data_IF_986438267290
#
_entry.id   IF_986438267290
#
_cell.length_a   1.000
_cell.length_b   1.000
_cell.length_c   1.000
_cell.angle_alpha   90.00
_cell.angle_beta   90.00
_cell.angle_gamma   90.00
#
_symmetry.space_group_name_H-M   'P 1'
#
loop_
_entity.id
_entity.type
_entity.pdbx_description
1 polymer ?
#
# COMPACT_ATOMS: atom_id res chain seq x y z
N UNK A 1 7.85 11.12 -2.68
CA UNK A 1 6.74 11.57 -3.20
C UNK A 1 6.68 11.29 -4.37
N UNK A 2 5.77 10.77 -5.24
CA UNK A 2 5.52 10.41 -6.65
C UNK A 2 4.84 11.46 -6.89
N UNK A 3 5.69 11.77 -8.52
CA UNK A 3 4.77 13.09 -9.08
C UNK A 3 3.69 13.00 -9.24
N UNK A 4 2.54 13.63 -9.77
CA UNK A 4 1.41 13.83 -10.24
C UNK A 4 1.54 13.77 -11.80
N UNK A 5 0.53 13.19 -12.25
CA UNK A 5 -0.04 12.55 -13.83
C UNK A 5 0.86 13.76 -14.63
N UNK A 6 0.03 15.00 -14.34
CA UNK A 6 0.72 16.17 -15.26
C UNK A 6 1.93 16.78 -15.44
N UNK A 7 2.75 16.21 -13.90
CA UNK A 7 4.09 16.51 -13.84
C UNK A 7 5.48 15.81 -14.64
N UNK A 8 4.66 14.65 -14.11
CA UNK A 8 5.25 13.55 -15.06
C UNK A 8 5.42 13.39 -16.35
N UNK A 9 4.23 13.87 -17.12
CA UNK A 9 4.07 13.85 -18.05
C UNK A 9 4.67 15.25 -19.04
N UNK A 10 4.73 16.51 -18.26
CA UNK A 10 5.86 17.53 -19.02
C UNK A 10 6.83 17.11 -19.01
N UNK A 11 7.32 16.60 -18.03
CA UNK A 11 9.14 16.68 -17.05
C UNK A 11 9.56 15.75 -17.71
N UNK A 12 8.94 14.48 -17.96
CA UNK A 12 9.11 12.85 -18.47
C UNK A 12 8.64 12.37 -19.54
N UNK A 13 7.96 12.88 -19.94
CA UNK A 13 7.11 12.07 -21.13
C UNK A 13 6.17 11.16 -21.15
N UNK A 14 5.87 10.82 -19.77
CA UNK A 14 5.13 9.63 -19.21
C UNK A 14 3.69 9.54 -19.19
N UNK A 15 2.92 8.68 -19.19
CA UNK A 15 1.55 9.25 -19.27
C UNK A 15 0.99 8.41 -18.16
N UNK A 16 1.76 8.13 -17.50
CA UNK A 16 1.56 7.21 -15.87
C UNK A 16 1.90 7.88 -14.86
N UNK A 17 1.84 7.35 -13.65
CA UNK A 17 2.08 7.99 -12.45
C UNK A 17 2.19 6.81 -11.46
N UNK A 18 2.67 6.47 -10.17
CA UNK A 18 2.60 5.96 -9.07
C UNK A 18 1.43 6.31 -7.75
N UNK A 19 0.32 5.82 -7.84
CA UNK A 19 -0.52 6.13 -6.96
C UNK A 19 -0.61 4.24 -6.14
N UNK A 20 -0.44 4.16 -4.91
CA UNK A 20 -0.07 3.11 -4.13
C UNK A 20 -0.78 2.80 -2.92
N UNK A 21 -0.75 1.96 -2.36
CA UNK A 21 -1.23 1.82 -0.98
C UNK A 21 -0.29 0.51 -0.03
N UNK A 22 0.00 1.17 0.72
CA UNK A 22 0.50 -0.14 2.47
C UNK A 22 -0.38 -0.67 2.96
N UNK A 23 -0.61 -2.21 2.66
CA UNK A 23 -1.41 -3.17 3.28
C UNK A 23 0.00 -3.40 4.27
N UNK A 24 -0.31 -3.51 5.48
CA UNK A 24 0.45 -3.52 6.56
C UNK A 24 0.46 -5.44 6.88
N UNK A 25 0.97 -5.88 6.09
CA UNK A 25 1.59 -7.57 6.88
C UNK A 25 1.49 -8.11 8.15
N UNK A 26 2.25 -7.26 8.77
CA UNK A 26 3.18 -7.20 9.79
C UNK A 26 3.37 -6.18 10.41
N UNK A 27 3.26 -5.90 12.23
CA UNK A 27 4.15 -4.81 12.31
C UNK A 27 4.18 -5.11 14.29
N UNK A 28 5.77 -4.40 14.09
CA UNK A 28 6.26 -4.37 15.25
C UNK A 28 5.74 -3.49 16.36
N UNK A 29 5.51 -3.81 17.86
CA UNK A 29 5.43 -2.60 18.47
C UNK A 29 6.10 -1.39 18.32
N UNK A 30 5.36 -0.06 18.48
CA UNK A 30 5.86 1.20 17.71
C UNK A 30 5.98 1.38 17.10
N UNK A 31 5.54 0.28 15.82
CA UNK A 31 5.76 1.20 13.57
C UNK A 31 4.86 1.50 13.76
N UNK A 32 5.21 2.76 12.57
CA UNK A 32 4.51 3.70 11.92
C UNK A 32 4.70 4.03 10.51
N UNK A 33 3.81 4.47 10.03
CA UNK A 33 3.59 5.03 8.35
C UNK A 33 3.82 6.56 8.31
N UNK A 34 5.08 6.97 7.85
CA UNK A 34 5.29 8.58 7.41
C UNK A 34 4.35 8.65 6.67
N UNK A 35 2.97 9.73 6.49
CA UNK A 35 2.23 10.30 5.94
C UNK A 35 1.39 11.22 6.02
N UNK A 36 1.58 12.28 4.75
CA UNK A 36 1.08 13.59 4.66
C UNK A 36 2.26 14.92 5.66
N UNK A 37 2.20 15.79 6.12
CA UNK A 37 2.43 16.68 6.41
C UNK A 37 1.66 17.20 7.69
N UNK A 38 2.68 17.27 8.96
CA UNK A 38 1.78 18.01 10.76
C UNK A 38 1.07 19.45 9.50
N UNK A 39 -0.35 19.73 10.17
CA UNK A 39 -0.84 20.53 10.30
C UNK A 39 -0.21 21.53 10.66
N UNK A 40 -1.29 22.58 9.87
CA UNK A 40 0.08 24.05 9.89
C UNK A 40 1.81 24.12 9.32
N UNK A 41 1.95 23.09 8.68
CA UNK A 41 3.24 22.83 8.43
C UNK A 41 2.82 24.02 7.45
N UNK A 42 4.41 25.17 7.15
CA UNK A 42 4.29 25.76 5.91
C UNK A 42 5.79 25.71 4.87
N UNK A 43 4.98 25.30 3.33
CA UNK A 43 5.60 24.59 2.91
C UNK A 43 7.30 24.99 3.13
N UNK A 44 6.98 26.62 2.54
CA UNK A 44 8.85 27.25 2.43
C UNK A 44 9.84 26.33 3.63
N UNK A 45 9.32 26.74 4.84
CA UNK A 45 9.79 26.19 6.08
C UNK A 45 10.40 24.59 6.32
N UNK A 46 9.61 23.65 5.68
CA UNK A 46 10.13 21.99 5.11
C UNK A 46 10.83 22.13 4.02
N UNK A 47 10.98 22.86 3.15
CA UNK A 47 12.02 22.62 2.17
C UNK A 47 13.51 23.63 2.71
N UNK A 48 13.18 24.95 3.14
CA UNK A 48 14.83 24.84 3.54
C UNK A 48 15.45 24.50 4.57
N UNK A 49 14.16 23.98 5.12
CA UNK A 49 14.82 22.40 6.50
C UNK A 49 15.20 21.41 5.49
N UNK A 50 14.74 20.65 4.35
CA UNK A 50 15.74 19.79 3.52
C UNK A 50 16.83 20.43 3.24
N UNK A 51 16.90 21.51 1.93
CA UNK A 51 17.87 22.38 1.98
C UNK A 51 18.63 22.16 2.62
N UNK A 52 18.61 22.05 3.33
CA UNK A 52 20.20 22.58 4.60
C UNK A 52 20.38 21.27 4.96
N UNK A 53 19.39 20.25 5.07
CA UNK A 53 19.58 18.75 5.17
C UNK A 53 20.65 18.39 4.28
N UNK A 54 20.51 18.16 2.93
CA UNK A 54 20.85 18.13 2.09
C UNK A 54 22.43 18.26 1.95
N UNK A 55 22.72 19.54 2.13
CA UNK A 55 23.56 20.25 2.44
C UNK A 55 24.34 19.97 3.36
N UNK A 56 24.18 18.95 4.61
CA UNK A 56 24.65 18.01 5.52
C UNK A 56 24.84 19.55 6.90
N UNK A 57 24.45 20.71 6.83
CA UNK A 57 24.19 21.44 7.83
C UNK A 57 23.75 21.14 9.19
N UNK A 58 22.54 19.97 8.79
CA UNK A 58 21.96 19.32 9.74
C UNK A 58 21.03 18.46 9.52
N UNK A 59 20.37 17.49 10.52
CA UNK A 59 19.65 16.51 9.94
C UNK A 59 18.57 17.20 9.67
N UNK A 60 17.38 16.73 9.01
CA UNK A 60 15.76 17.25 8.29
C UNK A 60 14.99 16.90 10.18
N UNK A 61 14.75 17.75 10.41
CA UNK A 61 13.65 17.27 11.33
C UNK A 61 12.14 17.62 10.96
N UNK A 62 12.22 15.98 10.32
CA UNK A 62 11.23 15.09 10.08
C UNK A 62 10.00 15.27 10.98
N UNK A 63 9.96 14.85 12.76
CA UNK A 63 9.12 15.14 13.68
C UNK A 63 8.05 16.49 13.50
N UNK A 64 8.74 17.71 13.33
CA UNK A 64 8.13 18.93 12.91
C UNK A 64 7.02 18.71 11.76
N UNK A 65 7.28 18.17 10.29
CA UNK A 65 6.97 18.06 9.43
C UNK A 65 6.29 17.15 8.77
N UNK A 66 6.62 16.24 8.75
CA UNK A 66 5.84 14.78 8.84
C UNK A 66 4.68 14.26 9.85
N UNK A 67 3.59 13.62 9.03
CA UNK A 67 3.33 12.94 10.46
C UNK A 67 3.45 11.10 10.47
N UNK A 68 3.72 10.95 11.43
CA UNK A 68 3.96 9.64 12.23
C UNK A 68 2.69 8.89 12.45
N UNK A 69 2.09 8.01 11.60
CA UNK A 69 0.96 7.78 12.18
C UNK A 69 1.21 5.86 12.26
N UNK A 70 0.75 5.56 13.73
CA UNK A 70 1.01 4.51 14.42
C UNK A 70 0.06 2.90 13.49
N UNK A 71 1.05 2.19 13.17
CA UNK A 71 0.66 1.03 12.33
C UNK A 71 0.71 0.11 12.68
N UNK A 72 -0.47 -0.42 12.78
CA UNK A 72 -0.81 -2.18 13.01
C UNK A 72 -0.82 -3.20 12.15
N UNK A 73 -0.94 -4.60 12.09
CA UNK A 73 -1.24 -5.57 11.65
C UNK A 73 -2.60 -5.53 10.93
N UNK A 74 -2.77 -5.28 9.46
CA UNK A 74 -4.02 -5.12 8.51
C UNK A 74 -4.26 -3.73 8.33
N UNK A 75 -3.32 -2.72 9.21
CA UNK A 75 -3.78 -1.27 8.32
C UNK A 75 -3.16 -1.20 7.27
N UNK A 76 -4.40 -0.03 6.33
CA UNK A 76 -4.15 0.17 5.03
C UNK A 76 -4.22 1.46 4.67
N UNK A 77 -2.73 1.66 4.80
CA UNK A 77 -2.52 3.73 3.79
C UNK A 77 -2.31 3.65 2.11
N UNK A 78 -3.60 4.51 1.69
CA UNK A 78 -3.13 4.99 0.36
C UNK A 78 -2.66 6.07 0.53
N UNK A 79 -1.92 5.99 -0.46
CA UNK A 79 -1.14 6.90 -1.17
C UNK A 79 -0.83 7.28 -2.50
N UNK A 80 -1.42 8.42 -2.57
CA UNK A 80 -1.73 9.24 -4.21
C UNK A 80 -0.52 9.76 -4.08
N UNK A 81 -0.67 10.15 -6.02
CA UNK A 81 0.58 10.73 -6.09
C UNK A 81 0.45 11.97 -5.67
N UNK A 82 1.36 12.60 -5.03
CA UNK A 82 2.13 14.03 -4.70
C UNK A 82 1.72 13.78 -3.34
N UNK A 83 1.60 12.70 -2.39
CA UNK A 83 1.46 12.55 -0.83
C UNK A 83 3.12 12.26 -0.06
N UNK A 84 3.43 13.38 0.75
CA UNK A 84 5.04 12.78 1.44
C UNK A 84 4.32 11.59 2.09
N UNK A 85 5.77 10.56 2.01
CA UNK A 85 5.01 9.20 2.43
C UNK A 85 6.76 8.29 2.82
N UNK A 86 6.67 7.23 3.61
CA UNK A 86 7.87 6.60 4.09
C UNK A 86 7.26 5.34 4.49
N UNK A 87 7.17 4.06 4.86
CA UNK A 87 7.42 3.23 5.23
C UNK A 87 8.24 3.28 6.63
N UNK A 88 7.88 2.84 7.85
CA UNK A 88 8.62 3.19 9.32
C UNK A 88 9.48 1.71 9.28
N UNK A 89 10.49 1.70 10.19
CA UNK A 89 11.17 0.05 11.07
C UNK A 89 10.03 -0.43 11.61
N UNK A 90 10.29 -1.99 11.12
CA UNK A 90 9.23 -3.14 12.05
C UNK A 90 7.79 -2.94 11.20
N UNK A 91 7.36 -2.96 9.97
CA UNK A 91 6.77 -2.79 9.25
C UNK A 91 7.24 -4.05 8.13
N UNK A 92 5.96 -4.64 7.78
CA UNK A 92 6.19 -5.96 6.45
C UNK A 92 4.87 -5.41 5.68
N UNK A 93 5.25 -4.33 4.48
CA UNK A 93 4.13 -4.02 3.52
C UNK A 93 4.05 -5.07 2.51
N UNK A 94 2.55 -5.27 2.35
CA UNK A 94 2.31 -5.29 0.84
C UNK A 94 2.10 -4.04 0.18
N UNK A 95 2.57 -3.61 -0.62
CA UNK A 95 2.74 -2.40 -1.55
C UNK A 95 1.72 -3.10 -2.70
N UNK A 96 0.58 -2.48 -2.86
CA UNK A 96 -0.22 -2.48 -4.13
C UNK A 96 -0.66 -1.36 -5.04
N UNK A 97 0.13 -1.23 -6.09
CA UNK A 97 0.52 -0.49 -7.14
C UNK A 97 0.23 -0.57 -8.44
N UNK A 98 -0.14 0.15 -9.10
CA UNK A 98 -0.63 0.29 -10.17
C UNK A 98 0.42 0.18 -11.41
N UNK A 99 1.66 0.68 -11.41
CA UNK A 99 2.89 0.93 -11.86
C UNK A 99 4.06 -0.26 -12.19
N UNK A 100 4.59 -0.19 -13.44
CA UNK A 100 5.52 -1.23 -13.78
C UNK A 100 7.10 -0.70 -13.38
N UNK A 101 6.92 0.45 -12.74
CA UNK A 101 8.24 0.77 -12.61
C UNK A 101 8.23 2.43 -11.42
N UNK A 102 8.88 2.68 -10.63
CA UNK A 102 8.93 3.03 -9.09
C UNK A 102 9.60 4.45 -9.75
N UNK A 103 8.49 5.37 -9.50
CA UNK A 103 8.86 6.77 -9.69
C UNK A 103 8.95 7.72 -8.40
N UNK A 104 10.11 8.03 -7.73
CA UNK A 104 10.38 8.32 -6.69
C UNK A 104 10.45 9.56 -6.02
N UNK A 105 10.21 11.09 -6.04
CA UNK A 105 11.52 12.09 -5.34
C UNK A 105 11.77 11.77 -3.95
N UNK A 106 12.70 11.49 -4.24
CA UNK A 106 13.97 11.09 -2.67
C UNK A 106 13.57 12.64 -1.88
N UNK A 107 12.85 13.11 -1.23
CA UNK A 107 12.96 14.24 -0.69
C UNK A 107 14.43 14.24 1.12
N UNK A 108 14.36 13.14 1.58
CA UNK A 108 15.47 12.85 2.25
C UNK A 108 15.74 11.42 2.55
N UNK A 109 17.00 10.52 3.17
CA UNK A 109 17.30 9.54 2.89
C UNK A 109 17.92 9.07 4.52
N UNK A 110 17.22 9.76 5.95
CA UNK A 110 18.25 10.14 7.06
C UNK A 110 19.42 10.02 6.69
N UNK A 111 20.36 10.93 6.15
CA UNK A 111 21.53 11.13 6.00
C UNK A 111 22.67 10.04 5.57
N UNK A 112 22.08 8.56 5.09
CA UNK A 112 22.82 7.83 5.13
C UNK A 112 23.16 7.78 3.60
N UNK A 113 24.49 7.46 3.82
CA UNK A 113 25.57 7.10 2.65
C UNK A 113 25.70 6.27 1.62
N UNK A 114 25.86 6.78 0.06
CA UNK A 114 25.92 5.32 -0.40
C UNK A 114 27.41 4.75 0.14
N UNK A 115 27.35 3.39 -0.99
CA UNK A 115 28.43 2.33 -0.71
C UNK A 115 29.88 3.34 -1.18
N UNK A 116 29.65 4.59 -1.79
CA UNK A 116 30.52 5.36 -2.21
C UNK A 116 31.36 6.20 -0.97
N UNK A 117 30.38 6.42 -0.15
CA UNK A 117 30.48 7.01 1.09
C UNK A 117 30.23 8.69 1.24
N UNK A 118 29.31 8.78 -0.22
CA UNK A 118 28.72 10.50 -0.09
C UNK A 118 27.29 10.18 0.22
N UNK A 119 26.72 11.20 0.70
CA UNK A 119 25.02 11.56 0.79
C UNK A 119 24.65 10.99 -0.50
N UNK A 120 23.40 9.89 -0.56
CA UNK A 120 22.78 9.40 -0.94
C UNK A 120 21.80 10.19 -1.49
N UNK A 121 21.17 10.72 -2.69
CA UNK A 121 21.04 11.33 -4.45
C UNK A 121 19.17 11.61 -3.80
N UNK A 122 19.10 13.13 -3.76
CA UNK A 122 17.72 13.82 -3.28
C UNK A 122 17.42 14.33 -4.23
N UNK A 123 15.95 14.88 -4.31
CA UNK A 123 15.44 15.67 -5.53
C UNK A 123 14.28 15.98 -5.25
N UNK A 124 14.90 17.59 -4.25
CA UNK A 124 14.21 18.22 -3.55
C UNK A 124 13.10 19.16 -4.72
N UNK A 125 14.37 19.32 -6.02
CA UNK A 125 13.56 20.84 -7.27
C UNK A 125 12.35 20.04 -7.59
N UNK A 126 12.31 18.86 -8.15
CA UNK A 126 11.20 17.90 -8.27
C UNK A 126 9.70 17.78 -7.88
N UNK A 127 10.75 17.66 -6.12
CA UNK A 127 9.70 17.07 -4.93
C UNK A 127 9.22 18.44 -4.51
N UNK A 128 9.79 19.76 -4.47
CA UNK A 128 8.52 20.69 -4.26
C UNK A 128 7.86 21.00 -5.47
N UNK A 129 7.84 20.61 -6.38
CA UNK A 129 6.75 21.14 -7.72
C UNK A 129 5.40 20.02 -7.54
N UNK A 130 5.55 19.13 -6.92
CA UNK A 130 5.02 17.49 -6.76
C UNK A 130 3.92 17.82 -5.46
N UNK A 131 4.60 17.90 -4.44
CA UNK A 131 3.68 17.83 -3.11
C UNK A 131 2.51 18.66 -2.56
N UNK A 132 1.46 17.43 -2.31
CA UNK A 132 0.15 18.20 -2.69
C UNK A 132 0.08 18.70 -0.87
N UNK A 133 0.17 20.06 -0.62
CA UNK A 133 0.22 20.03 0.63
C UNK A 133 -1.09 20.74 1.02
N UNK A 134 -2.42 19.90 0.60
CA UNK A 134 -3.43 20.55 1.65
C UNK A 134 -3.57 18.35 1.92
N UNK A 135 -2.74 17.87 1.96
CA UNK A 135 -2.68 16.72 3.00
C UNK A 135 -1.70 16.25 3.96
N UNK A 136 -2.67 17.49 4.97
CA UNK A 136 -2.19 17.57 6.11
C UNK A 136 -2.76 16.82 7.63
N UNK A 137 -1.97 16.22 8.61
CA UNK A 137 -2.75 15.22 9.55
C UNK A 137 -4.16 15.26 9.31
N UNK A 138 -5.30 16.53 9.48
CA UNK A 138 -6.45 16.19 9.08
C UNK A 138 -7.29 15.45 8.20
N UNK A 139 -6.45 15.75 7.16
CA UNK A 139 -6.97 15.58 5.62
C UNK A 139 -6.81 13.82 5.33
N UNK A 140 -5.02 13.63 6.01
CA UNK A 140 -4.82 12.57 5.38
C UNK A 140 -5.58 11.17 6.66
N UNK A 141 -5.81 11.52 7.84
CA UNK A 141 -6.38 10.49 8.74
C UNK A 141 -7.89 10.68 8.42
N UNK A 142 -8.36 11.29 8.14
CA UNK A 142 -10.05 11.42 7.32
C UNK A 142 -10.06 10.22 5.94
N UNK A 143 -8.92 10.43 5.09
CA UNK A 143 -9.27 10.25 3.42
C UNK A 143 -8.08 9.13 3.39
N UNK A 144 -7.09 8.53 3.46
CA UNK A 144 -6.01 7.92 3.85
C UNK A 144 -5.71 6.60 4.28
N UNK A 145 -6.08 6.87 5.96
CA UNK A 145 -6.01 5.89 7.24
C UNK A 145 -7.22 5.30 7.10
N UNK A 146 -7.09 4.01 6.53
CA UNK A 146 -8.25 2.68 7.21
C UNK A 146 -9.46 2.76 6.52
N UNK A 147 -9.69 3.44 5.34
CA UNK A 147 -10.49 3.29 4.35
C UNK A 147 -11.22 1.94 4.14
N UNK A 148 -12.02 1.27 4.72
CA UNK A 148 -12.55 -0.08 5.19
C UNK A 148 -14.30 0.46 4.57
N UNK A 149 -14.86 -0.40 3.77
CA UNK A 149 -16.16 -0.31 3.26
C UNK A 149 -16.46 -1.64 3.24
N UNK A 150 -17.62 -1.75 4.25
CA UNK A 150 -18.56 -3.53 4.27
C UNK A 150 -18.86 -4.13 3.55
N UNK A 151 -19.24 -4.86 2.34
CA UNK A 151 -19.61 -5.47 1.32
C UNK A 151 -20.76 -6.36 1.48
N UNK A 152 -20.13 -8.02 1.94
CA UNK A 152 -20.67 -8.92 2.32
C UNK A 152 -20.37 -9.97 3.77
N UNK A 153 -21.28 -10.51 3.69
CA UNK A 153 -20.50 -11.76 4.88
C UNK A 153 -22.31 -12.74 4.57
N UNK A 154 -21.03 -13.77 6.06
CA UNK A 154 -21.73 -14.92 5.62
C UNK A 154 -21.56 -15.71 6.92
N UNK A 155 -22.13 -17.06 6.41
CA UNK A 155 -21.55 -17.52 7.84
C UNK A 155 -20.05 -18.09 7.69
N UNK A 156 -19.34 -17.70 8.65
CA UNK A 156 -18.16 -17.74 9.13
C UNK A 156 -16.98 -17.08 8.03
N UNK A 157 -17.30 -15.79 7.64
CA UNK A 157 -16.72 -15.22 6.22
C UNK A 157 -17.03 -13.90 6.27
N UNK A 158 -16.77 -12.27 6.12
CA UNK A 158 -16.67 -11.21 6.10
C UNK A 158 -16.00 -10.96 4.79
N UNK A 159 -16.40 -10.04 4.15
CA UNK A 159 -16.24 -9.05 2.69
C UNK A 159 -15.53 -7.68 2.93
N UNK A 160 -14.54 -7.22 3.20
CA UNK A 160 -14.79 -5.63 3.05
C UNK A 160 -13.72 -4.99 2.32
N UNK A 161 -13.61 -3.79 1.37
CA UNK A 161 -13.54 -3.06 0.29
C UNK A 161 -12.53 -2.29 1.21
N UNK A 162 -11.18 -2.25 0.29
CA UNK A 162 -10.39 -0.98 0.97
C UNK A 162 -9.20 -0.74 -0.05
N UNK A 163 -8.31 -0.06 0.63
CA UNK A 163 -7.34 0.45 -0.06
C UNK A 163 -7.99 1.05 -1.53
N UNK A 164 -8.49 2.01 -1.95
CA UNK A 164 -8.88 2.82 -2.32
C UNK A 164 -8.76 4.01 -2.15
N UNK A 165 -7.72 4.89 -3.20
CA UNK A 165 -8.14 5.99 -3.66
C UNK A 165 -9.12 6.30 -4.72
N UNK A 166 -9.39 7.70 -5.28
CA UNK A 166 -10.30 7.88 -6.29
C UNK A 166 -9.45 7.67 -7.43
N UNK A 167 -8.16 7.80 -7.57
CA UNK A 167 -7.25 7.75 -8.51
C UNK A 167 -6.76 6.42 -8.80
N UNK A 168 -6.58 5.53 -7.88
CA UNK A 168 -5.98 4.26 -7.90
C UNK A 168 -7.17 3.19 -8.88
N UNK A 169 -6.93 2.43 -9.74
CA UNK A 169 -8.16 1.48 -10.39
C UNK A 169 -8.42 0.16 -10.55
N UNK A 170 -7.19 -0.26 -9.33
CA UNK A 170 -7.14 -1.48 -8.68
C UNK A 170 -8.02 -1.72 -7.15
N UNK A 171 -9.09 -2.44 -7.86
CA UNK A 171 -9.82 -2.66 -7.03
C UNK A 171 -9.64 -3.38 -5.47
N UNK A 172 -9.62 -3.54 -4.70
CA UNK A 172 -8.88 -3.93 -3.10
C UNK A 172 -9.98 -4.42 -2.38
N UNK A 173 -10.33 -5.78 -2.16
CA UNK A 173 -11.15 -6.58 -1.12
C UNK A 173 -10.10 -7.67 -0.55
N UNK A 174 -10.84 -7.16 1.23
CA UNK A 174 -10.42 -8.61 2.07
C UNK A 174 -11.14 -9.31 2.53
N UNK A 175 -11.36 -10.21 2.65
CA UNK A 175 -11.94 -11.44 2.90
C UNK A 175 -11.41 -11.90 4.30
N UNK A 176 -12.01 -11.85 5.14
CA UNK A 176 -11.85 -12.55 6.79
C UNK A 176 -12.60 -14.22 6.32
N UNK A 177 -11.75 -15.13 6.70
CA UNK A 177 -12.70 -16.54 6.65
C UNK A 177 -12.45 -17.42 7.64
N UNK A 178 -13.22 -18.48 8.38
CA UNK A 178 -13.27 -19.26 9.20
C UNK A 178 -13.55 -20.74 8.11
N UNK A 179 -14.69 -20.67 7.67
CA UNK A 179 -15.07 -21.49 6.58
C UNK A 179 -14.57 -21.29 5.28
N UNK A 180 -14.99 -22.69 3.82
CA UNK A 180 -14.79 -22.14 2.73
C UNK A 180 -15.73 -21.16 2.03
N UNK A 181 -14.71 -20.05 1.55
CA UNK A 181 -15.76 -19.51 0.66
C UNK A 181 -15.58 -19.31 -0.66
N UNK A 182 -16.71 -18.99 -1.32
CA UNK A 182 -16.88 -18.85 -3.11
C UNK A 182 -16.46 -17.40 -3.26
N UNK A 183 -15.75 -17.47 -4.39
CA UNK A 183 -15.38 -16.35 -5.01
C UNK A 183 -15.34 -16.90 -6.37
N UNK A 184 -15.76 -15.54 -7.13
CA UNK A 184 -15.56 -15.56 -9.12
C UNK A 184 -14.44 -14.60 -9.18
N UNK A 185 -14.29 -14.81 -10.61
CA UNK A 185 -12.79 -14.59 -11.32
C UNK A 185 -13.71 -12.78 -11.99
N UNK A 186 -15.46 -12.60 -12.02
CA UNK A 186 -16.07 -11.94 -12.86
C UNK A 186 -15.61 -11.42 -14.33
N UNK A 187 -15.04 -12.37 -14.94
CA UNK A 187 -13.57 -12.30 -16.11
C UNK A 187 -12.61 -11.35 -16.07
N UNK A 188 -12.42 -11.27 -14.92
CA UNK A 188 -10.75 -10.16 -14.66
C UNK A 188 -10.42 -11.01 -13.88
N UNK A 189 -8.97 -10.60 -13.81
CA UNK A 189 -7.49 -11.32 -13.11
C UNK A 189 -7.79 -11.12 -11.52
N UNK A 190 -7.68 -12.06 -11.11
CA UNK A 190 -7.50 -11.69 -9.66
C UNK A 190 -6.46 -12.52 -9.28
N UNK A 191 -5.80 -11.28 -8.19
CA UNK A 191 -4.17 -11.59 -7.56
C UNK A 191 -4.51 -11.63 -6.46
N UNK A 192 -4.27 -12.65 -5.30
CA UNK A 192 -4.61 -12.65 -4.10
C UNK A 192 -3.15 -13.28 -3.17
N UNK A 193 -2.78 -12.34 -2.07
CA UNK A 193 -2.56 -12.96 -0.66
C UNK A 193 -3.01 -13.32 0.79
N UNK A 194 -2.55 -14.41 1.03
CA UNK A 194 -2.93 -14.81 2.38
C UNK A 194 -2.25 -13.97 3.42
N UNK A 195 -2.83 -13.38 3.97
CA UNK A 195 -2.53 -12.14 4.80
C UNK A 195 -2.93 -12.36 6.38
N UNK A 196 -3.09 -13.76 6.80
CA UNK A 196 -3.96 -13.92 7.92
C UNK A 196 -4.18 -15.69 8.06
N UNK A 197 -3.43 -16.37 8.90
CA UNK A 197 -3.47 -17.78 9.24
C UNK A 197 -2.38 -18.32 8.22
N UNK A 198 -2.26 -19.82 8.67
CA UNK A 198 -1.23 -20.34 8.44
C UNK A 198 -0.63 -21.30 7.13
N UNK A 199 -1.70 -21.29 6.87
CA UNK A 199 -2.16 -22.00 5.45
C UNK A 199 -3.52 -22.43 4.59
N UNK A 200 -4.02 -22.33 3.29
CA UNK A 200 -5.12 -22.61 2.92
C UNK A 200 -5.26 -23.51 1.63
N UNK A 201 -6.49 -23.71 0.91
CA UNK A 201 -6.36 -24.54 -0.36
C UNK A 201 -7.49 -23.73 -0.96
N UNK A 202 -7.02 -23.94 -2.50
CA UNK A 202 -7.54 -23.07 -3.46
C UNK A 202 -8.02 -24.14 -4.18
N UNK A 203 -9.25 -24.33 -4.44
CA UNK A 203 -9.94 -25.13 -5.87
C UNK A 203 -11.07 -24.39 -6.53
N UNK A 204 -11.07 -25.44 -7.32
CA UNK A 204 -12.35 -24.82 -8.31
C UNK A 204 -13.67 -25.92 -8.01
N UNK A 205 -14.77 -25.48 -7.72
CA UNK A 205 -16.14 -26.33 -7.66
C UNK A 205 -16.27 -27.73 -8.85
N UNK A 206 -16.02 -26.45 -10.40
CA UNK A 206 -15.81 -27.13 -11.28
C UNK A 206 -14.68 -28.34 -11.77
N UNK A 207 -13.76 -27.82 -10.90
CA UNK A 207 -12.29 -28.95 -11.23
C UNK A 207 -11.99 -28.15 -12.48
N UNK A 208 -11.76 -27.03 -12.78
CA UNK A 208 -11.01 -26.03 -13.59
C UNK A 208 -9.64 -26.32 -13.81
N UNK A 209 -8.81 -26.37 -12.29
CA UNK A 209 -7.43 -26.91 -12.28
C UNK A 209 -7.43 -27.53 -11.21
N UNK A 210 -6.09 -28.08 -10.94
CA UNK A 210 -5.63 -28.91 -9.80
C UNK A 210 -5.37 -27.95 -8.24
N UNK A 211 -6.43 -28.76 -6.94
CA UNK A 211 -6.44 -28.20 -6.28
C UNK A 211 -4.84 -27.68 -5.46
N UNK A 212 -4.48 -26.62 -5.23
CA UNK A 212 -3.15 -26.21 -4.51
C UNK A 212 -3.43 -25.74 -2.87
N UNK A 213 -2.09 -25.14 -2.50
CA UNK A 213 -2.40 -24.86 -1.35
C UNK A 213 -1.09 -23.43 -1.04
N UNK A 214 -1.65 -22.31 -0.30
CA UNK A 214 -0.94 -21.62 -0.14
C UNK A 214 -0.84 -21.22 0.84
N UNK A 215 0.57 -20.96 1.26
CA UNK A 215 0.71 -20.12 2.90
C UNK A 215 0.89 -18.74 3.19
N UNK A 216 0.94 -18.41 4.58
CA UNK A 216 1.29 -16.94 4.83
C UNK A 216 2.35 -16.47 4.12
N UNK A 217 1.66 -14.96 3.38
CA UNK A 217 2.70 -13.99 2.88
C UNK A 217 2.66 -14.47 1.45
N UNK A 218 2.12 -15.94 0.82
CA UNK A 218 1.97 -15.53 -0.59
C UNK A 218 0.91 -15.42 -1.15
N UNK A 219 1.45 -14.97 -1.94
CA UNK A 219 0.84 -14.82 -3.84
C UNK A 219 0.35 -15.63 -4.67
N UNK A 220 -0.76 -15.79 -4.82
CA UNK A 220 -1.05 -16.24 -6.00
C UNK A 220 -2.39 -15.72 -7.29
N UNK A 221 -2.45 -16.08 -8.40
CA UNK A 221 -3.12 -15.51 -9.25
C UNK A 221 -4.66 -16.25 -9.72
N UNK A 222 -5.37 -16.00 -9.66
CA UNK A 222 -6.49 -17.19 -10.18
C UNK A 222 -6.72 -16.15 -11.67
N UNK A 223 -6.59 -16.55 -12.68
CA UNK A 223 -7.34 -16.37 -14.59
C UNK A 223 -8.43 -15.83 -14.61
N UNK A 224 -8.93 -15.31 -15.28
CA UNK A 224 -10.15 -14.90 -15.53
C UNK A 224 -10.90 -16.48 -16.26
N UNK A 225 -10.69 -17.07 -17.11
CA UNK A 225 -11.04 -18.13 -17.56
C UNK A 225 -11.81 -19.04 -17.01
N UNK A 226 -11.28 -19.35 -15.61
CA UNK A 226 -11.41 -19.60 -13.96
C UNK A 226 -13.20 -19.76 -13.44
N UNK A 227 -13.60 -18.51 -13.83
CA UNK A 227 -14.99 -18.08 -12.98
C UNK A 227 -14.66 -18.50 -11.87
N UNK A 228 -15.51 -19.31 -10.91
CA UNK A 228 -15.75 -19.93 -9.64
C UNK A 228 -14.42 -20.56 -9.37
N UNK A 229 -13.90 -19.71 -8.12
CA UNK A 229 -12.76 -20.73 -7.47
C UNK A 229 -13.35 -20.80 -5.94
N UNK A 230 -12.76 -21.24 -4.92
CA UNK A 230 -12.75 -21.82 -3.76
C UNK A 230 -11.66 -21.52 -2.35
N UNK A 231 -11.59 -20.82 -1.82
CA UNK A 231 -10.56 -20.75 -0.99
C UNK A 231 -11.31 -20.80 0.21
N UNK A 232 -10.02 -22.08 1.01
CA UNK A 232 -10.53 -23.06 2.45
C UNK A 232 -9.58 -22.79 3.55
N UNK A 233 -9.81 -22.77 4.24
CA UNK A 233 -8.96 -23.47 5.68
C UNK A 233 -8.33 -24.46 5.46
N UNK A 234 -7.15 -24.77 5.43
CA UNK A 234 -6.43 -26.36 5.22
C UNK A 234 -5.44 -26.70 5.85
N UNK A 235 -5.12 -27.75 6.80
CA UNK A 235 -3.83 -28.04 7.15
C UNK A 235 -3.87 -27.33 8.28
N UNK A 236 -2.63 -26.44 8.49
CA UNK A 236 -2.44 -25.71 9.69
C UNK A 236 -3.23 -24.66 10.08
N UNK A 237 -3.93 -23.70 8.89
CA UNK A 237 -4.83 -23.00 9.05
C UNK A 237 -6.12 -23.38 9.44
N UNK A 238 -6.46 -24.83 9.14
CA UNK A 238 -7.81 -25.10 9.97
C UNK A 238 -8.18 -24.94 11.76
N UNK A 239 -9.16 -24.64 11.67
CA UNK A 239 -9.43 -23.51 13.42
C UNK A 239 -9.14 -22.87 13.33
N UNK A 240 -8.31 -21.70 12.50
CA UNK A 240 -7.69 -19.82 12.32
C UNK A 240 -8.97 -19.48 11.90
N UNK A 241 -9.41 -18.22 12.22
CA UNK A 241 -9.72 -17.16 11.01
C UNK A 241 -8.55 -16.85 10.29
N UNK A 242 -8.62 -17.03 9.24
CA UNK A 242 -7.72 -16.21 8.17
C UNK A 242 -7.96 -15.27 7.13
N UNK A 243 -7.36 -15.03 6.22
CA UNK A 243 -7.67 -13.32 5.73
C UNK A 243 -6.99 -13.41 4.34
N UNK A 244 -7.58 -12.88 3.15
CA UNK A 244 -6.70 -13.01 1.93
C UNK A 244 -7.34 -11.47 1.68
N UNK A 245 -6.14 -11.18 0.91
CA UNK A 245 -6.53 -9.48 0.16
C UNK A 245 -6.38 -9.58 -1.48
N UNK A 246 -7.42 -9.37 -2.10
CA UNK A 246 -7.87 -9.76 -3.29
C UNK A 246 -7.93 -8.26 -3.57
N UNK A 247 -6.79 -8.30 -5.13
CA UNK A 247 -6.92 -7.32 -6.16
C UNK A 247 -7.14 -7.48 -7.41
N UNK A 248 -7.76 -6.50 -8.50
CA UNK A 248 -8.12 -6.53 -9.31
C UNK A 248 -8.12 -5.23 -10.16
N UNK A 249 -8.02 -5.49 -11.53
CA UNK A 249 -8.53 -3.78 -12.09
C UNK A 249 -9.68 -3.48 -12.65
N UNK A 250 -10.01 -2.70 -12.33
CA UNK A 250 -11.93 -2.07 -12.29
C UNK A 250 -12.10 -2.05 -13.53
N UNK A 251 -13.56 -2.53 -14.29
CA UNK A 251 -13.68 -2.88 -15.59
C UNK A 251 -14.11 -1.58 -15.73
#
# INVERSE_FOLDING_TARGET
VHPVTEYIQQQFGMHYTQDESYYILEAEPGAVVYLGTVSGTHPQAMMDDLKRAAQGEKAFDDARFVNKIPAHKHDHFLIPAGTVHCSGSGTMVLEISATPYIFTFKLWDWGRLGMDGLPRPVHLEHGEQVIDWQRDTRWVQKHLVNQFEPVSEGKGWREERTGLHEREFIETRRHWFSEPVLHNTEGGVNVLNLVEGAEARVDSPDNAFEPFVVHYAETFIVPAAVGEYRISPWGKGIGQQLATVKAWVRG
#
